data_IF_490024785220
#
_entry.id   IF_490024785220
#
_cell.length_a   1.000
_cell.length_b   1.000
_cell.length_c   1.000
_cell.angle_alpha   90.00
_cell.angle_beta   90.00
_cell.angle_gamma   90.00
#
_symmetry.space_group_name_H-M   'P 1'
#
loop_
_entity.id
_entity.type
_entity.pdbx_description
1 polymer ?
#
# COMPACT_ATOMS: atom_id res chain seq x y z
N UNK A 1 7.24 12.95 -10.35
CA UNK A 1 7.03 11.65 -9.43
C UNK A 1 6.93 10.62 -10.06
N UNK A 2 7.81 9.51 -8.79
CA UNK A 2 7.83 8.14 -9.63
C UNK A 2 6.89 7.40 -8.90
N UNK A 3 6.14 6.15 -9.26
CA UNK A 3 5.35 5.09 -8.60
C UNK A 3 5.71 3.99 -8.72
N UNK A 4 6.13 3.33 -7.78
CA UNK A 4 6.36 1.71 -7.54
C UNK A 4 5.19 0.46 -7.26
N UNK A 5 5.67 -0.44 -8.34
CA UNK A 5 3.94 -1.53 -8.40
C UNK A 5 5.00 -2.59 -7.67
N UNK A 6 4.56 -2.69 -6.95
CA UNK A 6 4.84 -3.78 -5.45
C UNK A 6 4.63 -5.40 -6.57
N UNK A 7 5.52 -5.84 -6.54
CA UNK A 7 5.41 -7.38 -7.50
C UNK A 7 6.24 -8.48 -6.02
N UNK A 8 5.92 -9.70 -6.70
CA UNK A 8 6.76 -10.55 -6.24
C UNK A 8 7.03 -11.67 -6.99
N UNK A 9 8.65 -11.21 -7.43
CA UNK A 9 9.02 -12.05 -8.28
C UNK A 9 9.05 -13.96 -8.77
N UNK A 10 8.72 -14.22 -7.90
CA UNK A 10 8.76 -15.84 -7.55
C UNK A 10 7.25 -15.98 -7.27
N UNK A 11 6.61 -15.53 -8.24
CA UNK A 11 5.31 -15.95 -8.48
C UNK A 11 4.51 -15.74 -9.88
N UNK A 12 4.75 -15.79 -10.41
CA UNK A 12 4.63 -15.72 -12.16
C UNK A 12 3.36 -14.98 -12.44
N UNK A 13 2.15 -14.81 -11.72
CA UNK A 13 1.11 -14.10 -11.72
C UNK A 13 1.38 -12.84 -11.03
N UNK A 14 1.89 -12.63 -10.14
CA UNK A 14 2.10 -11.49 -9.57
C UNK A 14 3.30 -10.71 -10.52
N UNK A 15 4.12 -11.80 -11.69
CA UNK A 15 4.88 -10.94 -12.55
C UNK A 15 3.90 -10.49 -13.92
N UNK A 16 2.95 -10.97 -14.23
CA UNK A 16 2.60 -11.11 -15.37
C UNK A 16 1.43 -10.00 -14.87
N UNK A 17 0.64 -9.71 -13.80
CA UNK A 17 -0.52 -8.62 -13.27
C UNK A 17 0.56 -7.80 -13.17
N UNK A 18 1.71 -7.64 -13.06
CA UNK A 18 2.53 -6.48 -12.21
C UNK A 18 3.01 -5.62 -14.39
N UNK A 19 3.42 -6.49 -14.88
CA UNK A 19 3.60 -6.01 -16.31
C UNK A 19 2.76 -5.36 -16.91
N UNK A 20 1.41 -6.05 -16.82
CA UNK A 20 -0.17 -5.31 -17.30
C UNK A 20 -0.04 -4.17 -16.44
N UNK A 21 -0.14 -4.05 -15.31
CA UNK A 21 0.01 -2.56 -14.53
C UNK A 21 0.87 -1.48 -15.14
N UNK A 22 1.93 -2.07 -15.24
CA UNK A 22 3.34 -0.96 -15.97
C UNK A 22 2.91 -0.76 -17.38
N UNK A 23 2.28 -1.50 -17.96
CA UNK A 23 1.79 -0.76 -19.33
C UNK A 23 1.18 -0.06 -19.92
N UNK A 24 -0.54 -0.91 -18.71
CA UNK A 24 -1.20 0.14 -18.85
C UNK A 24 -1.08 1.85 -17.90
N UNK A 25 -0.39 1.76 -17.32
CA UNK A 25 0.05 2.67 -16.59
C UNK A 25 1.36 3.90 -17.60
N UNK A 26 2.08 3.17 -18.09
CA UNK A 26 2.79 4.01 -19.33
C UNK A 26 2.10 4.62 -19.96
N UNK A 27 0.97 3.87 -20.53
CA UNK A 27 0.12 4.26 -21.81
C UNK A 27 -0.94 5.50 -21.38
N UNK A 28 -1.24 5.83 -19.89
CA UNK A 28 -1.54 6.88 -19.27
C UNK A 28 -0.73 7.94 -18.57
N UNK A 29 0.62 8.02 -19.31
CA UNK A 29 1.49 9.08 -18.94
C UNK A 29 2.26 8.81 -17.41
N UNK A 30 1.63 8.18 -16.64
CA UNK A 30 2.33 7.55 -15.35
C UNK A 30 3.66 7.19 -15.59
N UNK A 31 4.37 7.15 -14.86
CA UNK A 31 6.24 7.05 -14.39
C UNK A 31 6.39 5.92 -13.74
N UNK A 32 6.35 4.84 -14.02
CA UNK A 32 6.60 3.75 -13.09
C UNK A 32 7.95 2.60 -12.94
N UNK A 33 7.67 2.21 -11.64
CA UNK A 33 8.75 1.56 -11.56
C UNK A 33 8.23 0.02 -11.13
N UNK A 34 8.60 -1.07 -11.59
CA UNK A 34 8.69 -2.47 -10.61
C UNK A 34 9.43 -2.23 -8.92
N UNK A 35 8.81 -2.72 -8.36
CA UNK A 35 9.47 -2.72 -7.19
C UNK A 35 9.13 -4.38 -6.55
N UNK A 36 10.35 -5.06 -6.09
CA UNK A 36 10.39 -6.25 -5.76
C UNK A 36 9.91 -6.05 -4.11
N UNK A 37 8.48 -6.54 -3.92
CA UNK A 37 8.32 -7.07 -2.77
C UNK A 37 8.55 -7.55 -1.85
N UNK A 38 8.24 -7.59 -0.66
CA UNK A 38 8.35 -8.63 0.65
C UNK A 38 7.98 -10.03 0.32
N UNK A 39 8.56 -11.32 0.20
CA UNK A 39 7.56 -12.68 0.43
C UNK A 39 7.76 -12.92 1.81
N UNK A 40 6.62 -12.78 2.52
CA UNK A 40 6.01 -12.83 4.11
C UNK A 40 6.28 -14.47 4.52
N UNK A 41 6.49 -15.11 3.46
CA UNK A 41 6.81 -16.90 3.72
C UNK A 41 8.34 -16.93 4.31
N UNK A 42 9.13 -15.64 3.53
CA UNK A 42 10.58 -15.68 3.78
C UNK A 42 11.09 -14.52 4.90
N UNK A 43 10.33 -13.34 5.19
CA UNK A 43 10.62 -12.51 5.70
C UNK A 43 9.09 -12.39 6.77
N UNK A 44 9.29 -11.78 8.06
CA UNK A 44 8.41 -11.43 8.18
C UNK A 44 8.74 -10.27 9.70
N UNK A 45 7.48 -10.14 10.27
CA UNK A 45 7.92 -8.78 11.05
C UNK A 45 9.01 -8.78 12.11
N UNK A 46 9.33 -10.04 13.05
CA UNK A 46 9.91 -9.94 13.46
C UNK A 46 11.30 -10.06 13.12
N UNK A 47 11.02 -10.59 11.90
CA UNK A 47 12.59 -10.41 11.22
C UNK A 47 13.39 -8.66 11.14
N UNK A 48 12.41 -7.82 11.08
CA UNK A 48 12.38 -6.71 11.01
C UNK A 48 12.48 -5.72 12.47
N UNK A 49 11.88 -6.45 13.45
CA UNK A 49 11.96 -6.02 14.98
C UNK A 49 10.62 -5.30 15.27
N UNK A 50 9.86 -5.58 14.39
CA UNK A 50 8.45 -4.78 14.65
C UNK A 50 7.47 -5.68 15.09
N UNK A 51 6.75 -4.89 15.88
CA UNK A 51 5.76 -5.65 17.40
C UNK A 51 4.58 -5.21 16.09
N UNK A 52 3.75 -5.97 16.35
CA UNK A 52 2.31 -6.07 15.52
C UNK A 52 1.52 -4.99 17.09
N UNK A 53 0.84 -4.49 16.32
CA UNK A 53 -0.56 -3.65 17.44
C UNK A 53 -1.38 -4.57 18.26
N UNK A 54 -1.66 -4.26 19.38
CA UNK A 54 -2.08 -5.01 20.40
C UNK A 54 -3.82 -4.81 19.99
N UNK A 55 -3.99 -5.45 19.08
CA UNK A 55 -5.76 -5.89 18.44
C UNK A 55 -5.91 -6.71 18.09
N UNK A 56 -6.71 -7.28 18.73
CA UNK A 56 -6.99 -8.94 18.26
C UNK A 56 -7.40 -9.24 16.62
N UNK A 57 -8.18 -8.44 16.22
CA UNK A 57 -8.13 -8.42 14.77
C UNK A 57 -7.34 -8.27 13.84
N UNK A 58 -6.08 -7.34 14.53
CA UNK A 58 -4.76 -7.08 13.78
C UNK A 58 -3.80 -8.18 13.77
N UNK A 59 -3.50 -8.67 15.08
CA UNK A 59 -2.70 -10.23 15.25
C UNK A 59 -3.25 -11.00 14.24
N UNK A 60 -4.45 -11.24 14.75
CA UNK A 60 -5.18 -12.43 13.51
C UNK A 60 -4.74 -11.85 12.49
N UNK A 61 -4.71 -11.27 11.74
CA UNK A 61 -4.79 -11.00 10.00
C UNK A 61 -3.02 -10.88 10.22
N UNK A 62 -1.85 -10.18 10.90
CA UNK A 62 -0.81 -10.12 10.57
C UNK A 62 -0.18 -11.67 11.07
N UNK A 63 -1.01 -12.62 11.28
CA UNK A 63 -0.54 -13.81 11.73
C UNK A 63 -0.29 -14.26 10.11
N UNK A 64 -0.56 -13.95 9.29
CA UNK A 64 -0.45 -14.72 8.07
C UNK A 64 0.54 -13.88 7.00
N UNK A 65 1.82 -14.73 7.09
CA UNK A 65 2.49 -14.80 5.98
C UNK A 65 2.16 -13.47 4.36
N UNK A 66 1.33 -14.01 4.16
CA UNK A 66 0.95 -12.75 3.08
C UNK A 66 0.37 -11.26 3.49
N UNK A 67 -0.34 -11.25 4.66
CA UNK A 67 -0.59 -10.36 5.17
C UNK A 67 0.73 -9.03 5.74
N UNK A 68 1.42 -10.23 6.38
CA UNK A 68 2.90 -9.16 6.69
C UNK A 68 4.12 -9.14 5.25
N UNK A 69 3.90 -9.48 4.29
CA UNK A 69 4.83 -9.33 2.96
C UNK A 69 4.38 -8.17 2.70
N UNK A 70 2.70 -8.25 2.15
CA UNK A 70 2.34 -7.10 1.74
C UNK A 70 2.91 -5.76 2.94
N UNK A 71 2.44 -5.99 4.10
CA UNK A 71 2.81 -4.63 5.03
C UNK A 71 4.02 -3.98 5.14
N UNK A 72 5.28 -5.13 4.62
CA UNK A 72 6.65 -4.94 4.78
C UNK A 72 7.11 -4.16 3.54
N UNK A 73 6.40 -4.79 2.52
CA UNK A 73 6.39 -3.98 1.33
C UNK A 73 5.89 -2.72 1.09
N UNK A 74 5.24 -2.57 1.50
CA UNK A 74 4.30 -0.78 1.73
C UNK A 74 5.35 -0.49 2.77
N UNK A 75 5.76 -0.85 3.95
CA UNK A 75 6.66 -0.18 5.05
C UNK A 75 7.60 0.33 4.24
N UNK A 76 8.58 -0.07 3.28
CA UNK A 76 10.15 0.05 2.91
C UNK A 76 9.92 1.15 1.89
N UNK A 77 8.92 1.42 1.35
CA UNK A 77 8.68 2.07 0.67
C UNK A 77 8.05 3.46 1.50
N UNK A 78 7.29 3.31 2.47
CA UNK A 78 7.29 4.53 2.97
C UNK A 78 8.37 5.22 3.79
N UNK A 79 9.55 4.29 4.21
CA UNK A 79 10.69 4.20 4.64
C UNK A 79 11.67 5.47 3.58
N UNK A 80 11.86 4.83 2.26
CA UNK A 80 11.96 5.20 0.76
C UNK A 80 11.66 6.40 0.73
N UNK A 81 10.17 6.55 1.01
CA UNK A 81 9.75 7.94 0.90
C UNK A 81 9.95 8.84 1.94
N UNK A 82 10.08 9.10 3.25
CA UNK A 82 10.51 9.75 3.71
C UNK A 82 11.87 10.02 4.02
N UNK A 83 12.92 9.11 3.77
CA UNK A 83 14.36 9.38 3.44
C UNK A 83 14.99 10.12 1.91
N UNK A 84 14.56 9.89 1.26
CA UNK A 84 14.34 10.36 0.32
C UNK A 84 13.70 12.02 -0.26
N UNK A 85 12.70 12.24 0.92
CA UNK A 85 12.12 13.15 1.15
C UNK A 85 11.94 13.76 -0.16
N UNK A 86 11.34 12.83 -0.85
CA UNK A 86 10.23 12.67 -2.20
C UNK A 86 8.75 12.13 -2.34
N UNK A 87 8.07 12.81 -2.63
CA UNK A 87 6.58 12.22 -2.94
C UNK A 87 6.98 10.65 -3.86
N UNK A 88 5.79 9.76 -3.25
CA UNK A 88 5.90 8.58 -4.61
C UNK A 88 4.88 8.10 -4.82
N UNK A 89 4.43 7.34 -5.61
CA UNK A 89 3.03 6.52 -5.76
C UNK A 89 3.01 5.58 -4.97
N UNK A 90 2.29 4.52 -4.66
CA UNK A 90 2.05 3.05 -4.57
C UNK A 90 1.36 2.45 -5.23
N UNK A 91 1.72 1.13 -5.94
CA UNK A 91 0.29 0.45 -6.31
C UNK A 91 0.94 -0.89 -6.15
N UNK A 92 -0.03 -2.18 -5.96
CA UNK A 92 -0.02 -3.11 -5.87
C UNK A 92 -0.26 -3.66 -7.46
N UNK A 93 0.34 -5.04 -7.27
CA UNK A 93 0.25 -5.80 -9.14
C UNK A 93 -0.63 -5.37 -9.71
N UNK A 94 -2.29 -5.62 -8.86
CA UNK A 94 -3.42 -6.03 -10.11
C UNK A 94 -4.00 -4.99 -10.33
N UNK A 95 -3.19 -3.91 -10.27
CA UNK A 95 -3.88 -2.35 -10.71
C UNK A 95 -4.26 -2.40 -12.21
N UNK A 96 -4.66 -1.88 -12.61
CA UNK A 96 -5.33 -1.44 -14.17
C UNK A 96 -5.12 0.08 -13.96
N UNK A 97 -4.57 0.80 -14.47
CA UNK A 97 -4.79 2.24 -15.00
C UNK A 97 -5.93 2.44 -15.83
N UNK A 98 -6.55 3.62 -15.92
CA UNK A 98 -7.68 4.09 -16.34
C UNK A 98 -7.62 5.70 -17.14
N UNK A 99 -7.09 5.91 -16.03
CA UNK A 99 -6.46 7.46 -16.65
C UNK A 99 -5.55 8.33 -16.44
N UNK A 100 -5.30 9.53 -16.64
CA UNK A 100 -3.58 10.08 -16.34
C UNK A 100 -4.00 10.32 -14.74
N UNK A 101 -2.65 10.64 -14.09
CA UNK A 101 -2.62 11.05 -12.62
C UNK A 101 -3.33 12.33 -12.85
N UNK A 102 -3.90 13.38 -13.47
CA UNK A 102 -3.96 14.64 -13.26
C UNK A 102 -3.74 15.13 -12.15
N UNK A 103 -4.42 16.27 -11.61
CA UNK A 103 -4.56 16.65 -10.34
C UNK A 103 -5.08 16.21 -9.29
N UNK A 104 -4.53 16.41 -8.16
CA UNK A 104 -4.90 15.74 -6.89
C UNK A 104 -4.60 17.32 -5.58
N UNK A 105 -5.66 16.66 -4.39
CA UNK A 105 -5.68 17.74 -3.74
C UNK A 105 -4.13 17.43 -2.30
N UNK A 106 -3.74 18.65 -2.26
CA UNK A 106 -2.51 18.48 -1.19
C UNK A 106 -2.66 17.83 0.31
N UNK A 107 -2.04 16.89 0.64
CA UNK A 107 -2.30 16.12 1.84
C UNK A 107 -1.69 15.01 1.94
N UNK A 108 -1.48 14.26 2.97
CA UNK A 108 -0.70 13.13 3.45
C UNK A 108 -0.65 11.80 2.84
N UNK A 109 -1.92 11.21 2.29
CA UNK A 109 -1.96 10.49 1.59
C UNK A 109 -3.10 10.79 0.38
N UNK A 110 -3.43 10.67 -1.07
CA UNK A 110 -3.98 10.44 -1.39
C UNK A 110 -4.48 9.24 -2.30
N UNK A 111 -5.31 8.49 -2.27
CA UNK A 111 -5.83 7.51 -2.74
C UNK A 111 -6.84 7.99 -4.34
N UNK A 112 -5.78 7.14 -5.25
CA UNK A 112 -6.65 6.64 -6.57
C UNK A 112 -7.59 5.83 -6.99
N UNK A 113 -8.06 4.93 -5.69
CA UNK A 113 -9.33 4.58 -5.72
C UNK A 113 -10.58 5.56 -5.46
N UNK A 114 -11.70 5.55 -6.46
CA UNK A 114 -12.90 6.58 -5.28
C UNK A 114 -13.15 6.22 -3.82
N UNK A 115 -13.34 6.52 -2.96
CA UNK A 115 -14.33 7.09 -1.74
C UNK A 115 -14.88 5.14 -1.24
N UNK A 116 -14.83 5.31 -0.39
CA UNK A 116 -15.02 3.81 0.14
C UNK A 116 -15.73 3.57 1.58
N UNK A 117 -16.97 3.04 1.92
CA UNK A 117 -17.11 3.09 3.88
C UNK A 117 -16.19 3.11 4.27
N UNK A 118 -16.16 4.00 5.34
CA UNK A 118 -15.41 4.55 6.08
C UNK A 118 -15.92 3.40 7.65
N UNK A 119 -14.33 2.47 7.70
CA UNK A 119 -14.68 1.43 9.14
C UNK A 119 -14.08 1.92 10.28
N UNK A 120 -14.29 1.98 11.60
CA UNK A 120 -13.75 2.46 12.46
C UNK A 120 -12.62 1.19 12.94
N UNK A 121 -11.75 1.59 13.17
CA UNK A 121 -10.68 1.29 13.81
C UNK A 121 -9.51 2.01 14.55
N UNK A 122 -9.39 1.87 16.02
CA UNK A 122 -8.14 2.52 16.66
C UNK A 122 -6.54 2.48 15.57
N UNK A 123 -6.38 4.16 15.15
CA UNK A 123 -6.95 5.16 16.30
C UNK A 123 -7.85 5.98 15.61
N UNK A 124 -8.71 5.64 14.60
CA UNK A 124 -9.42 6.38 13.69
C UNK A 124 -10.00 5.72 12.53
N UNK A 125 -10.92 6.47 11.55
CA UNK A 125 -11.21 5.26 10.40
C UNK A 125 -10.57 4.57 9.18
N UNK A 126 -10.62 3.79 8.59
CA UNK A 126 -9.70 2.76 8.13
C UNK A 126 -10.23 3.07 6.87
N UNK A 127 -10.37 3.31 5.77
CA UNK A 127 -10.86 2.79 4.17
C UNK A 127 -10.37 1.41 3.75
N UNK A 128 -10.88 0.71 3.23
CA UNK A 128 -10.50 -0.05 2.59
C UNK A 128 -9.47 -0.56 1.47
N UNK A 129 -8.53 -0.75 1.33
CA UNK A 129 -7.20 -1.00 0.37
C UNK A 129 -6.65 -0.03 0.32
N UNK A 130 -4.86 -0.49 0.27
CA UNK A 130 -4.05 0.10 -0.05
C UNK A 130 -2.92 -0.07 -1.39
N UNK A 131 -4.19 -0.25 -2.47
CA UNK A 131 -3.24 -0.92 -3.75
C UNK A 131 -2.94 0.37 -4.46
N UNK A 132 -3.89 1.65 -4.18
CA UNK A 132 -2.95 3.06 -5.24
C UNK A 132 -3.55 4.17 -4.55
N UNK A 133 -1.86 4.70 -4.26
CA UNK A 133 -2.11 6.13 -3.36
C UNK A 133 -0.76 6.47 -3.25
N UNK A 134 -0.56 7.93 -3.75
CA UNK A 134 0.49 8.89 -3.61
C UNK A 134 0.58 9.41 -1.80
N UNK A 135 1.73 9.18 -1.61
CA UNK A 135 2.00 9.21 -0.09
C UNK A 135 2.94 10.54 -0.10
N UNK A 136 2.97 11.72 0.59
CA UNK A 136 4.28 12.42 1.46
C UNK A 136 5.36 11.89 1.76
N UNK A 137 6.50 12.64 2.20
CA UNK A 137 7.42 12.16 3.13
C UNK A 137 7.17 12.39 4.23
N UNK A 138 5.74 13.52 4.48
CA UNK A 138 5.20 14.05 5.75
C UNK A 138 4.49 12.97 6.46
N UNK A 139 3.58 12.41 5.25
CA UNK A 139 2.92 11.51 5.70
C UNK A 139 3.36 9.78 5.84
N UNK A 140 4.09 9.66 4.96
CA UNK A 140 5.02 8.87 5.68
C UNK A 140 5.89 8.56 6.98
N UNK A 141 6.52 9.57 7.28
CA UNK A 141 6.53 10.00 8.70
C UNK A 141 5.45 9.68 9.73
N UNK A 142 4.84 9.98 9.53
CA UNK A 142 3.93 9.78 10.76
C UNK A 142 3.33 8.52 10.46
N UNK A 143 3.39 7.51 9.50
CA UNK A 143 2.86 6.27 9.51
C UNK A 143 4.11 5.17 10.11
N UNK A 144 4.95 5.60 9.87
CA UNK A 144 6.62 5.09 10.57
C UNK A 144 6.55 5.77 12.12
N UNK A 145 6.67 6.63 12.27
CA UNK A 145 6.28 7.42 13.97
C UNK A 145 5.15 5.83 14.68
N UNK A 146 4.11 6.13 14.24
CA UNK A 146 2.75 5.28 14.74
C UNK A 146 3.27 3.75 14.87
N UNK A 147 4.00 3.22 13.81
CA UNK A 147 4.44 1.58 13.80
C UNK A 147 5.41 1.77 14.80
N UNK A 148 6.53 2.55 15.17
CA UNK A 148 7.11 2.50 16.21
C UNK A 148 6.53 2.46 17.43
N UNK A 149 5.76 3.66 17.82
CA UNK A 149 5.44 3.86 19.26
C UNK A 149 3.97 2.70 19.31
N UNK A 150 3.33 2.12 18.15
CA UNK A 150 2.53 1.06 18.68
C UNK A 150 2.37 0.25 17.93
N UNK A 151 3.06 -0.36 17.28
CA UNK A 151 3.44 -1.53 15.92
C UNK A 151 2.59 -1.79 15.09
N UNK A 152 2.85 -2.68 13.89
CA UNK A 152 2.13 -2.62 12.96
C UNK A 152 0.60 -2.96 13.00
N UNK A 153 0.02 -2.77 11.41
CA UNK A 153 -1.37 -3.03 11.21
C UNK A 153 -1.28 -3.17 10.08
N UNK A 154 -2.26 -4.19 9.73
CA UNK A 154 -2.67 -4.32 7.79
C UNK A 154 -2.14 -2.82 7.40
N UNK A 155 -1.70 -3.17 5.90
CA UNK A 155 -1.34 -1.97 5.50
C UNK A 155 -2.51 -0.81 4.77
N UNK A 156 -3.61 -1.29 4.79
CA UNK A 156 -4.42 -0.79 4.47
C UNK A 156 -5.32 0.05 6.18
N UNK A 157 -5.27 -0.22 6.65
CA UNK A 157 -5.34 0.38 8.10
C UNK A 157 -4.58 1.00 8.69
N UNK A 158 -3.06 0.88 8.26
CA UNK A 158 -2.25 1.96 8.54
C UNK A 158 -2.58 3.18 7.85
N UNK A 159 -3.26 3.31 6.63
CA UNK A 159 -4.13 4.35 5.66
C UNK A 159 -5.31 4.70 6.56
N UNK A 160 -5.36 5.48 7.85
CA UNK A 160 -6.67 5.83 8.37
C UNK A 160 -6.47 6.97 8.90
N UNK A 161 -7.46 7.68 9.23
CA UNK A 161 -7.25 9.49 9.53
C UNK A 161 -7.17 9.80 10.86
N UNK A 162 -6.89 8.85 11.67
CA UNK A 162 -6.14 8.95 13.20
C UNK A 162 -4.82 9.17 12.75
N UNK A 163 -4.08 8.54 11.97
CA UNK A 163 -2.83 8.80 11.49
C UNK A 163 -2.35 9.53 10.63
N UNK A 164 -3.04 9.74 9.59
CA UNK A 164 -2.91 10.33 7.97
C UNK A 164 -3.98 11.35 7.32
N UNK A 165 -3.64 12.67 7.31
CA UNK A 165 -4.81 13.17 6.63
C UNK A 165 -4.57 13.05 4.99
N UNK A 166 -6.33 12.20 4.73
CA UNK A 166 -6.47 11.15 3.82
C UNK A 166 -7.74 12.14 2.51
N UNK A 167 -7.48 11.90 1.92
CA UNK A 167 -7.85 12.58 0.42
C UNK A 167 -8.18 11.80 -0.56
N UNK A 168 -9.23 11.50 -1.23
CA UNK A 168 -9.60 10.22 -2.22
C UNK A 168 -10.27 11.04 -3.61
N UNK A 169 -9.75 10.38 -4.64
CA UNK A 169 -9.93 10.72 -5.90
C UNK A 169 -11.65 10.37 -6.47
N UNK A 170 -12.59 11.61 -6.89
CA UNK A 170 -13.78 11.67 -7.21
C UNK A 170 -13.67 10.33 -8.12
N UNK A 171 -13.66 10.07 -9.30
CA UNK A 171 -13.72 9.51 -10.41
C UNK A 171 -12.79 8.39 -10.50
N UNK A 172 -12.23 7.68 -9.43
CA UNK A 172 -10.86 6.44 -9.64
C UNK A 172 -10.38 6.70 -10.88
N UNK A 173 -8.70 6.54 -10.92
CA UNK A 173 -7.94 6.75 -11.90
C UNK A 173 -7.58 5.23 -12.02
N UNK A 174 -7.97 4.37 -11.63
CA UNK A 174 -7.40 2.65 -11.25
C UNK A 174 -8.66 1.87 -11.22
N UNK A 175 -8.80 1.11 -11.60
CA UNK A 175 -9.56 -0.22 -11.21
C UNK A 175 -8.70 -1.99 -10.68
N UNK A 176 -9.29 -2.62 -10.43
CA UNK A 176 -8.32 -3.83 -10.32
C UNK A 176 -8.89 -5.01 -11.12
N UNK A 177 -7.92 -5.88 -11.48
CA UNK A 177 -8.42 -7.09 -12.39
C UNK A 177 -7.57 -8.24 -11.94
N UNK A 178 -8.04 -8.89 -10.53
CA UNK A 178 -7.72 -10.22 -10.17
C UNK A 178 -8.89 -11.20 -9.69
N UNK A 179 -8.61 -12.19 -10.13
CA UNK A 179 -9.80 -13.56 -9.23
C UNK A 179 -8.63 -13.82 -7.90
N UNK A 180 -7.33 -13.77 -7.76
CA UNK A 180 -6.67 -13.81 -6.51
C UNK A 180 -5.97 -12.94 -5.39
N UNK A 181 -6.32 -13.52 -4.30
CA UNK A 181 -5.76 -12.70 -3.29
C UNK A 181 -4.61 -13.52 -2.92
N UNK A 182 -3.94 -12.63 -3.24
CA UNK A 182 -2.22 -13.53 -2.59
C UNK A 182 -2.22 -13.55 -0.97
N UNK A 183 -3.16 -12.69 -0.40
CA UNK A 183 -2.95 -12.43 1.15
C UNK A 183 -3.87 -13.41 1.78
N UNK A 184 -4.77 -14.09 0.53
CA UNK A 184 -5.76 -15.77 1.14
C UNK A 184 -4.77 -16.97 0.88
N UNK A 185 -4.10 -16.78 -0.03
CA UNK A 185 -3.59 -18.05 -0.90
C UNK A 185 -1.97 -18.61 -0.12
N UNK A 186 -1.79 -17.69 0.90
CA UNK A 186 -0.48 -17.95 1.64
C UNK A 186 -0.58 -17.83 2.62
N UNK A 187 -1.76 -19.02 3.17
CA UNK A 187 -2.73 -18.71 4.48
C UNK A 187 -2.31 -20.63 4.83
#
# INVERSE_FOLDING_TARGET
MIGYIIYLPSYPDSVSMASRALETGTKHGWNLELYEGVNGMKQGLADCNLKVYQHKKAERLLARPGTQGCFLSQYLLWQKCHETNTPICIFEHDVVFKKPMGDYEDCDVYKFEGFKKAKPIPPGNWYEGARAYRITPYGAKKILNWVHANGAMPADWMLCDGIVDMRFDKYSKVTYKTNVSFTKDLS
#
